data_IF_966733445400
#
_entry.id   IF_966733445400
#
_cell.length_a   1.000
_cell.length_b   1.000
_cell.length_c   1.000
_cell.angle_alpha   90.00
_cell.angle_beta   90.00
_cell.angle_gamma   90.00
#
_symmetry.space_group_name_H-M   'P 1'
#
loop_
_entity.id
_entity.type
_entity.pdbx_description
1 polymer ?
#
# COMPACT_ATOMS: atom_id res chain seq x y z
N UNK A 1 20.22 2.08 43.35
CA UNK A 1 18.71 1.47 43.22
C UNK A 1 18.36 1.56 41.31
N UNK A 2 18.26 0.10 40.95
CA UNK A 2 18.34 0.22 39.43
C UNK A 2 16.59 0.50 39.21
N UNK A 3 16.14 1.78 38.45
CA UNK A 3 14.88 1.72 38.74
C UNK A 3 14.76 0.39 37.50
N UNK A 4 13.76 -0.70 37.97
CA UNK A 4 13.41 -1.59 36.46
C UNK A 4 12.35 -0.69 35.59
N UNK A 5 13.08 -0.96 33.87
CA UNK A 5 12.16 0.00 33.14
C UNK A 5 10.99 -1.47 33.23
N UNK A 6 9.66 -0.62 32.87
CA UNK A 6 7.76 -1.28 33.55
C UNK A 6 7.97 -2.24 31.85
N UNK A 7 8.35 -3.08 31.36
CA UNK A 7 8.14 -3.89 30.10
C UNK A 7 6.82 -4.00 29.23
N UNK A 8 6.03 -3.16 30.45
CA UNK A 8 4.85 -3.28 29.58
C UNK A 8 3.41 -2.30 28.96
N UNK A 9 4.50 -0.87 28.15
CA UNK A 9 3.90 -0.14 27.40
C UNK A 9 4.20 -0.43 26.20
N UNK A 10 4.15 -0.27 25.26
CA UNK A 10 5.04 -0.02 23.91
C UNK A 10 5.37 1.52 24.45
N UNK A 11 6.08 1.77 23.37
CA UNK A 11 6.90 3.33 23.53
C UNK A 11 5.98 4.30 22.47
N UNK A 12 5.18 4.52 23.24
CA UNK A 12 4.16 5.29 22.45
C UNK A 12 4.60 6.64 22.13
N UNK A 13 4.19 6.79 20.44
CA UNK A 13 5.00 8.23 20.08
C UNK A 13 4.23 9.70 20.83
N UNK A 14 5.70 10.41 20.73
CA UNK A 14 5.20 11.53 21.29
C UNK A 14 4.29 12.59 20.99
N UNK A 15 3.53 12.19 19.90
CA UNK A 15 2.63 12.94 18.95
C UNK A 15 1.24 12.60 19.29
N UNK A 16 1.26 11.28 19.41
CA UNK A 16 0.13 10.68 20.14
C UNK A 16 -0.33 10.68 21.37
N UNK A 17 1.05 11.06 22.02
CA UNK A 17 0.66 11.22 23.67
C UNK A 17 0.28 12.59 24.17
N UNK A 18 0.99 13.73 22.79
CA UNK A 18 0.34 15.19 22.85
C UNK A 18 -1.12 15.33 22.95
N UNK A 19 -0.97 14.39 21.75
CA UNK A 19 -2.99 14.48 21.24
C UNK A 19 -4.05 14.20 22.40
N UNK A 20 -3.37 13.22 22.43
CA UNK A 20 -4.80 12.57 24.12
C UNK A 20 -4.49 13.73 24.95
N UNK A 21 -3.37 14.46 25.23
CA UNK A 21 -3.45 14.99 26.30
C UNK A 21 -4.14 16.33 26.24
N UNK A 22 -4.39 16.77 24.61
CA UNK A 22 -5.01 17.92 24.14
C UNK A 22 -6.81 17.36 23.89
N UNK A 23 -6.60 16.17 23.83
CA UNK A 23 -8.00 16.07 24.48
C UNK A 23 -8.50 15.71 25.59
N UNK A 24 -7.64 15.46 26.12
CA UNK A 24 -8.44 15.69 27.59
C UNK A 24 -8.56 16.82 28.45
N UNK A 25 -7.78 18.31 28.08
CA UNK A 25 -7.49 18.94 28.67
C UNK A 25 -8.61 20.00 28.12
N UNK A 26 -9.29 19.57 27.03
CA UNK A 26 -9.96 20.54 26.52
C UNK A 26 -11.49 20.36 26.53
N UNK A 27 -11.47 18.49 26.42
CA UNK A 27 -12.88 17.77 26.50
C UNK A 27 -13.46 17.09 27.28
N UNK A 28 -12.21 17.12 28.59
CA UNK A 28 -12.19 15.67 29.90
C UNK A 28 -12.25 14.62 29.16
N UNK A 29 -12.92 13.88 30.33
CA UNK A 29 -13.40 12.26 29.87
C UNK A 29 -14.27 12.04 28.81
N UNK A 30 -14.86 12.86 28.37
CA UNK A 30 -16.16 12.45 27.61
C UNK A 30 -15.25 12.41 26.11
N UNK A 31 -14.56 13.67 25.72
CA UNK A 31 -13.69 13.95 24.94
C UNK A 31 -13.02 12.04 24.37
N UNK A 32 -11.92 12.28 25.55
CA UNK A 32 -10.98 10.67 25.23
C UNK A 32 -12.59 9.62 25.08
N UNK A 33 -13.37 9.11 25.75
CA UNK A 33 -14.24 8.11 24.97
C UNK A 33 -14.71 8.42 23.95
N UNK A 34 -14.94 9.79 22.93
CA UNK A 34 -15.26 9.87 21.99
C UNK A 34 -14.04 9.19 20.96
N UNK A 35 -12.54 9.77 21.38
CA UNK A 35 -11.63 9.45 20.62
C UNK A 35 -11.31 8.14 20.55
N UNK A 36 -11.25 7.46 21.93
CA UNK A 36 -10.96 5.92 21.99
C UNK A 36 -12.07 4.94 21.06
N UNK A 37 -13.31 5.67 20.91
CA UNK A 37 -14.32 5.23 19.90
C UNK A 37 -14.15 5.22 18.29
N UNK A 38 -13.26 6.05 18.15
CA UNK A 38 -13.08 6.50 16.63
C UNK A 38 -11.87 6.00 15.99
N UNK A 39 -11.01 5.92 17.10
CA UNK A 39 -9.67 5.33 17.23
C UNK A 39 -10.04 3.40 16.90
N UNK A 40 -10.59 3.00 17.95
CA UNK A 40 -11.57 1.59 17.44
C UNK A 40 -12.01 1.44 15.62
N UNK A 41 -12.89 2.58 15.51
CA UNK A 41 -13.77 2.25 14.25
C UNK A 41 -12.83 2.20 13.24
N UNK A 42 -11.46 3.43 13.19
CA UNK A 42 -10.54 3.66 12.20
C UNK A 42 -9.38 2.01 12.14
N UNK A 43 -8.92 1.44 13.44
CA UNK A 43 -8.10 0.61 13.33
C UNK A 43 -9.59 -1.43 12.59
N UNK A 44 -10.28 -1.11 12.85
CA UNK A 44 -11.24 -1.95 11.91
C UNK A 44 -11.54 -1.85 10.76
N UNK A 45 -11.41 -0.38 10.31
CA UNK A 45 -11.19 0.13 8.75
C UNK A 45 -10.04 -0.68 8.25
N UNK A 46 -8.56 -0.55 9.08
CA UNK A 46 -7.87 -0.56 8.42
C UNK A 46 -7.45 -2.21 8.56
N UNK A 47 -7.74 -2.71 9.39
CA UNK A 47 -7.18 -4.44 9.34
C UNK A 47 -8.88 -4.69 8.59
N UNK A 48 -9.43 -4.22 7.99
CA UNK A 48 -10.78 -4.72 6.98
C UNK A 48 -9.86 -4.54 5.57
N UNK A 49 -9.40 -3.35 5.16
CA UNK A 49 -8.90 -3.08 4.06
C UNK A 49 -7.34 -3.87 3.84
N UNK A 50 -6.33 -4.13 4.94
CA UNK A 50 -5.44 -5.11 4.68
C UNK A 50 -5.80 -6.31 4.62
N UNK A 51 -7.30 -6.94 5.07
CA UNK A 51 -7.86 -8.04 4.89
C UNK A 51 -7.76 -8.51 3.21
N UNK A 52 -8.78 -7.40 2.51
CA UNK A 52 -9.15 -7.24 1.07
C UNK A 52 -7.68 -7.60 0.41
N UNK A 53 -6.56 -6.58 0.77
CA UNK A 53 -5.34 -6.94 -0.08
C UNK A 53 -5.10 -7.83 0.02
N UNK A 54 -4.77 -8.76 1.21
CA UNK A 54 -4.14 -10.18 1.27
C UNK A 54 -5.75 -11.09 0.61
N UNK A 55 -6.48 -11.02 0.54
CA UNK A 55 -7.49 -11.71 -0.18
C UNK A 55 -7.10 -11.99 -2.02
N UNK A 56 -7.06 -10.44 -2.73
CA UNK A 56 -6.35 -10.18 -3.39
C UNK A 56 -5.31 -10.64 -4.24
N UNK A 57 -4.36 -11.47 -3.20
CA UNK A 57 -2.70 -11.58 -3.89
C UNK A 57 -3.00 -13.33 -3.77
N UNK A 58 -4.19 -13.89 -3.18
CA UNK A 58 -4.60 -15.39 -3.46
C UNK A 58 -5.70 -15.18 -4.61
N UNK A 59 -6.20 -14.58 -4.80
CA UNK A 59 -7.49 -14.47 -5.62
C UNK A 59 -6.66 -13.91 -7.35
N UNK A 60 -4.98 -14.37 -7.23
CA UNK A 60 -4.56 -13.79 -8.35
C UNK A 60 -4.77 -15.49 -9.48
N UNK A 61 -5.82 -15.62 -10.19
CA UNK A 61 -5.42 -16.92 -10.67
C UNK A 61 -3.95 -16.44 -11.45
N UNK A 62 -3.09 -17.80 -11.44
CA UNK A 62 -1.97 -18.01 -12.09
C UNK A 62 -2.60 -17.88 -13.44
N UNK A 63 -2.96 -17.01 -14.07
CA UNK A 63 -2.93 -16.89 -15.63
C UNK A 63 -1.99 -18.15 -16.18
N UNK A 64 -2.35 -19.22 -15.90
CA UNK A 64 -1.78 -20.14 -16.94
C UNK A 64 -1.98 -19.76 -17.92
N UNK A 65 -0.50 -19.48 -18.96
CA UNK A 65 -0.39 -18.59 -20.33
C UNK A 65 -1.25 -19.63 -20.54
N UNK A 66 -2.76 -19.59 -21.40
CA UNK A 66 -3.37 -19.74 -22.36
C UNK A 66 -2.32 -20.59 -23.11
N UNK A 67 -1.81 -21.50 -23.59
CA UNK A 67 -1.87 -22.37 -24.46
C UNK A 67 -2.08 -22.72 -25.89
N UNK A 68 -3.03 -21.34 -25.78
CA UNK A 68 -3.10 -21.21 -27.72
C UNK A 68 -2.10 -21.17 -28.40
N UNK A 69 -1.92 -22.39 -29.76
CA UNK A 69 -1.16 -21.49 -30.52
C UNK A 69 -1.05 -20.67 -30.89
N UNK A 70 0.47 -19.99 -30.49
CA UNK A 70 1.19 -19.15 -30.49
C UNK A 70 0.44 -18.41 -31.57
N UNK A 71 0.43 -17.20 -31.90
CA UNK A 71 0.22 -16.83 -33.43
C UNK A 71 1.08 -16.49 -34.34
N UNK A 72 2.00 -17.16 -34.87
CA UNK A 72 3.10 -16.55 -35.11
C UNK A 72 3.56 -15.71 -36.27
N UNK A 73 2.07 -15.28 -36.18
CA UNK A 73 1.69 -14.35 -37.42
C UNK A 73 2.13 -12.63 -36.21
N UNK A 74 1.49 -12.80 -34.79
CA UNK A 74 1.19 -11.68 -33.84
C UNK A 74 2.94 -11.63 -33.40
N UNK A 75 3.83 -12.90 -33.23
CA UNK A 75 4.87 -12.62 -32.81
C UNK A 75 5.64 -12.52 -34.20
N UNK A 76 5.48 -12.55 -35.11
CA UNK A 76 6.68 -11.98 -36.27
C UNK A 76 6.51 -10.60 -36.63
N UNK A 77 4.94 -9.57 -36.20
CA UNK A 77 4.57 -8.56 -36.45
C UNK A 77 5.15 -8.00 -35.32
N UNK A 78 5.56 -8.24 -34.22
CA UNK A 78 5.89 -7.66 -32.77
C UNK A 78 7.60 -7.60 -32.91
N UNK A 79 7.89 -8.63 -33.81
CA UNK A 79 9.71 -8.66 -33.91
C UNK A 79 9.89 -7.44 -34.92
N UNK A 80 8.86 -7.58 -36.54
CA UNK A 80 9.22 -6.81 -37.21
C UNK A 80 9.31 -5.09 -36.81
N UNK A 81 8.30 -4.55 -36.22
CA UNK A 81 8.17 -3.72 -35.26
C UNK A 81 9.23 -3.23 -34.15
N UNK A 82 9.68 -4.24 -33.75
CA UNK A 82 11.16 -3.65 -32.51
C UNK A 82 12.41 -3.46 -33.38
N UNK A 83 12.67 -4.41 -34.46
CA UNK A 83 14.06 -4.49 -35.10
C UNK A 83 13.84 -2.96 -36.00
N UNK A 84 12.67 -2.37 -36.06
CA UNK A 84 12.74 -1.20 -36.86
C UNK A 84 13.41 0.13 -35.74
N UNK A 85 14.95 0.11 -35.82
CA UNK A 85 15.56 1.21 -34.73
C UNK A 85 15.30 2.57 -36.04
N UNK A 86 14.72 3.31 -34.82
CA UNK A 86 14.19 4.61 -35.54
C UNK A 86 15.43 5.92 -36.17
N UNK A 87 16.58 5.33 -36.61
CA UNK A 87 17.58 5.66 -37.50
C UNK A 87 17.59 6.04 -38.73
N UNK A 88 16.58 6.30 -39.21
CA UNK A 88 15.98 6.99 -40.52
C UNK A 88 15.39 7.74 -40.48
N UNK A 89 15.98 9.19 -40.39
CA UNK A 89 15.08 10.49 -40.20
C UNK A 89 15.93 11.67 -39.69
N UNK A 90 16.77 11.69 -39.34
CA UNK A 90 17.62 13.28 -39.43
C UNK A 90 18.89 12.71 -40.78
N UNK A 91 19.36 13.35 -41.54
CA UNK A 91 19.56 14.18 -42.22
C UNK A 91 20.52 13.85 -43.79
N UNK A 92 19.06 14.29 -44.49
CA UNK A 92 19.40 14.60 -45.98
C UNK A 92 20.27 16.05 -46.52
N UNK A 93 20.99 16.35 -46.70
CA UNK A 93 21.92 17.90 -47.43
C UNK A 93 21.44 19.04 -46.93
N UNK A 94 22.51 19.22 -46.53
CA UNK A 94 23.39 20.66 -47.16
C UNK A 94 23.20 21.80 -48.14
#
# INVERSE_FOLDING_TARGET
>A
MMQGSDPARPEVDPMVLDAVKTVRDRFGAVGLRHLVTLARDELARVEQAEAQLGSIDQTDPVVEPTAGPLDVADTQAWLAYTEQDPEEGEQGRS
#
